data_IF_089413736579
#
_entry.id   IF_089413736579
#
_cell.length_a   1.000
_cell.length_b   1.000
_cell.length_c   1.000
_cell.angle_alpha   90.00
_cell.angle_beta   90.00
_cell.angle_gamma   90.00
#
_symmetry.space_group_name_H-M   'P 1'
#
loop_
_entity.id
_entity.type
_entity.pdbx_description
1 polymer ?
#
# COMPACT_ATOMS: atom_id res chain seq x y z
N UNK A 1 -19.85 -10.52 -23.42
CA UNK A 1 -19.61 -8.53 -23.06
C UNK A 1 -19.32 -8.88 -21.31
N UNK A 2 -18.20 -8.25 -20.92
CA UNK A 2 -17.50 -8.68 -19.69
C UNK A 2 -18.44 -7.25 -18.96
N UNK A 3 -19.09 -7.69 -17.61
CA UNK A 3 -19.54 -6.63 -17.17
C UNK A 3 -18.21 -6.18 -16.52
N UNK A 4 -17.94 -4.89 -17.09
CA UNK A 4 -16.75 -4.05 -16.11
C UNK A 4 -17.11 -3.73 -14.88
N UNK A 5 -16.00 -4.42 -14.05
CA UNK A 5 -16.06 -4.25 -12.74
C UNK A 5 -16.11 -3.13 -12.24
N UNK A 6 -16.88 -2.24 -11.58
CA UNK A 6 -17.29 -1.23 -10.97
C UNK A 6 -16.84 -1.16 -9.56
N UNK A 7 -15.55 -0.99 -9.68
CA UNK A 7 -15.08 -1.03 -8.01
C UNK A 7 -15.43 0.11 -7.41
N UNK A 8 -15.51 -0.14 -6.43
CA UNK A 8 -15.64 0.93 -4.95
C UNK A 8 -14.65 1.20 -4.47
N UNK A 9 -14.63 2.44 -3.74
CA UNK A 9 -13.12 2.66 -2.79
C UNK A 9 -13.90 3.05 -1.73
N UNK A 10 -13.70 2.69 -0.39
CA UNK A 10 -14.39 3.20 0.93
C UNK A 10 -13.45 3.18 1.87
N UNK A 11 -13.63 4.75 2.81
CA UNK A 11 -12.79 4.65 3.78
C UNK A 11 -13.74 3.60 4.91
N UNK A 12 -12.98 2.83 6.01
CA UNK A 12 -13.01 1.94 6.41
C UNK A 12 -13.66 2.39 8.08
N UNK A 13 -14.63 2.49 8.93
CA UNK A 13 -14.59 2.89 9.70
C UNK A 13 -13.80 2.09 10.92
N UNK A 14 -13.15 2.47 12.32
CA UNK A 14 -12.22 2.60 12.61
C UNK A 14 -12.97 1.03 13.57
N UNK A 15 -14.26 0.49 13.79
CA UNK A 15 -14.22 -0.54 14.49
C UNK A 15 -14.66 -1.71 13.82
N UNK A 16 -14.83 -1.76 12.00
CA UNK A 16 -15.29 -2.13 11.23
C UNK A 16 -13.70 -2.59 10.41
N UNK A 17 -12.16 -2.21 10.93
CA UNK A 17 -11.34 -2.75 10.38
C UNK A 17 -10.89 -4.31 10.66
N UNK A 18 -11.65 -4.58 11.78
CA UNK A 18 -10.91 -6.23 12.21
C UNK A 18 -11.64 -7.34 10.85
N UNK A 19 -12.76 -6.65 10.40
CA UNK A 19 -13.31 -7.49 9.18
C UNK A 19 -12.66 -7.56 7.93
N UNK A 20 -11.62 -6.72 7.87
CA UNK A 20 -10.52 -6.52 6.96
C UNK A 20 -9.25 -7.47 6.99
N UNK A 21 -9.11 -8.09 8.65
CA UNK A 21 -7.50 -8.57 8.61
C UNK A 21 -7.26 -9.40 8.36
N UNK A 22 -8.16 -10.56 7.21
CA UNK A 22 -7.71 -11.29 6.66
C UNK A 22 -6.75 -10.83 5.29
N UNK A 23 -7.28 -9.69 5.02
CA UNK A 23 -6.86 -8.79 3.78
C UNK A 23 -5.60 -8.03 3.68
N UNK A 24 -5.66 -7.73 4.91
CA UNK A 24 -4.50 -6.52 6.03
C UNK A 24 -3.16 -7.74 6.32
N UNK A 25 -3.61 -9.15 6.69
CA UNK A 25 -2.46 -10.39 6.61
C UNK A 25 -1.72 -10.71 5.61
N UNK A 26 -2.24 -10.57 3.99
CA UNK A 26 -1.74 -10.53 2.76
C UNK A 26 -0.74 -9.66 3.02
N UNK A 27 -0.85 -8.29 3.27
CA UNK A 27 -0.12 -7.75 3.08
C UNK A 27 1.15 -7.40 3.80
N UNK A 28 0.89 -7.57 5.46
CA UNK A 28 1.60 -7.94 6.22
C UNK A 28 1.64 -9.25 6.82
N UNK A 29 2.30 -10.24 6.81
CA UNK A 29 2.38 -11.53 7.31
C UNK A 29 2.50 -11.86 9.00
N UNK A 30 2.84 -10.22 9.53
CA UNK A 30 3.17 -11.07 10.99
C UNK A 30 1.52 -10.01 11.75
N UNK A 31 1.13 -10.66 12.50
CA UNK A 31 0.14 -9.92 13.55
C UNK A 31 0.93 -8.89 14.20
N UNK A 32 1.88 -9.33 14.78
CA UNK A 32 2.40 -8.08 15.64
C UNK A 32 2.92 -6.92 15.08
N UNK A 33 3.29 -7.50 13.69
CA UNK A 33 3.75 -5.79 13.14
C UNK A 33 2.55 -5.10 12.72
N UNK A 34 1.83 -5.91 12.05
CA UNK A 34 -0.12 -5.01 11.52
C UNK A 34 -0.27 -4.48 13.24
N UNK A 35 -0.60 -4.91 14.13
CA UNK A 35 -1.08 -4.51 15.77
C UNK A 35 0.15 -2.82 15.95
N UNK A 36 0.87 -2.80 15.00
CA UNK A 36 1.57 -1.18 15.50
C UNK A 36 1.20 -0.19 14.51
N UNK A 37 0.80 -0.59 13.98
CA UNK A 37 -0.04 0.70 12.91
C UNK A 37 -1.64 0.21 12.48
N UNK A 38 -2.05 -0.48 13.08
CA UNK A 38 -3.25 -1.22 12.70
C UNK A 38 -4.68 0.42 12.79
N UNK A 39 -4.27 1.24 14.26
CA UNK A 39 -5.30 1.99 14.93
C UNK A 39 -4.37 2.83 14.85
N UNK A 40 -3.67 3.38 13.50
CA UNK A 40 -2.94 4.50 13.93
C UNK A 40 -3.07 5.18 12.33
N UNK A 41 -4.02 4.71 11.89
CA UNK A 41 -3.85 5.70 10.74
C UNK A 41 -5.14 5.18 9.67
N UNK A 42 -5.50 5.73 8.40
CA UNK A 42 -6.87 5.47 8.04
C UNK A 42 -6.48 4.15 7.10
N UNK A 43 -7.85 2.97 6.94
CA UNK A 43 -8.06 2.07 6.27
C UNK A 43 -8.92 2.52 5.22
N UNK A 44 -8.51 2.12 3.67
CA UNK A 44 -9.40 1.96 2.52
C UNK A 44 -9.39 0.73 1.94
N UNK A 45 -10.52 0.52 1.52
CA UNK A 45 -10.93 -0.86 0.91
C UNK A 45 -11.37 -0.60 -0.52
N UNK A 46 -11.29 -1.49 -1.60
CA UNK A 46 -11.52 -1.51 -2.52
C UNK A 46 -13.05 -2.82 -2.75
N UNK A 47 -13.83 -2.37 -2.93
CA UNK A 47 -15.12 -3.19 -3.07
C UNK A 47 -15.61 -3.47 -4.42
N UNK A 48 -15.36 -4.98 -4.77
CA UNK A 48 -16.42 -5.28 -5.80
C UNK A 48 -17.91 -5.82 -5.75
N UNK A 49 -18.74 -5.43 -6.36
CA UNK A 49 -20.44 -5.14 -5.47
C UNK A 49 -20.33 -5.50 -4.42
N UNK A 50 -20.15 -6.44 -3.30
CA UNK A 50 -20.02 -6.55 -1.72
C UNK A 50 -18.91 -7.04 -1.24
N UNK A 51 -17.89 -7.38 -1.81
CA UNK A 51 -17.03 -8.18 -1.89
C UNK A 51 -15.52 -7.35 -1.43
N UNK A 52 -14.93 -7.19 -0.27
CA UNK A 52 -13.98 -6.50 -0.60
C UNK A 52 -12.55 -7.32 -1.37
N UNK A 53 -11.58 -6.69 -2.28
CA UNK A 53 -10.74 -7.20 -2.87
C UNK A 53 -9.41 -6.73 -2.94
N UNK A 54 -9.15 -5.88 -2.26
CA UNK A 54 -7.86 -5.04 -1.22
C UNK A 54 -8.13 -4.09 -0.69
N UNK A 55 -7.42 -3.61 0.05
CA UNK A 55 -7.04 -2.97 0.71
C UNK A 55 -5.60 -1.38 0.96
N UNK A 56 -6.28 -0.86 1.61
CA UNK A 56 -4.54 0.12 1.49
C UNK A 56 -4.70 1.21 2.99
N UNK A 57 -3.86 0.58 4.20
CA UNK A 57 -3.41 1.23 5.21
C UNK A 57 -2.42 2.49 5.10
N UNK A 58 -2.82 3.65 5.82
CA UNK A 58 -2.32 5.05 5.27
C UNK A 58 -1.97 5.78 6.70
N UNK A 59 -0.95 5.88 6.74
CA UNK A 59 -0.09 6.60 8.50
C UNK A 59 0.48 7.73 8.38
N UNK A 60 0.21 8.66 8.74
CA UNK A 60 1.00 10.30 8.56
C UNK A 60 2.34 10.27 9.00
N UNK A 61 3.15 10.24 8.51
CA UNK A 61 4.17 10.59 9.20
C UNK A 61 4.93 11.64 9.98
N UNK A 62 4.34 12.70 9.12
CA UNK A 62 4.34 14.28 9.74
C UNK A 62 3.48 15.01 8.97
N UNK A 63 3.85 16.63 8.76
CA UNK A 63 3.04 17.56 8.46
C UNK A 63 2.60 17.34 6.82
N UNK A 64 3.55 17.10 5.85
CA UNK A 64 3.54 16.71 4.75
C UNK A 64 3.41 15.46 3.85
N UNK A 65 4.21 14.15 5.10
CA UNK A 65 4.06 13.13 4.21
C UNK A 65 3.19 12.33 4.84
N UNK A 66 2.77 11.15 4.51
CA UNK A 66 2.12 10.16 4.45
C UNK A 66 2.97 8.59 4.11
N UNK A 67 2.73 7.91 4.95
CA UNK A 67 3.06 6.33 4.28
C UNK A 67 2.23 5.34 4.55
N UNK A 68 2.05 4.27 3.30
CA UNK A 68 1.45 3.31 3.05
C UNK A 68 2.05 2.64 3.67
N UNK A 69 1.23 1.87 4.73
CA UNK A 69 1.92 0.69 5.95
C UNK A 69 1.77 -0.62 4.62
N UNK A 70 0.22 -0.87 4.49
CA UNK A 70 0.01 -2.18 4.11
C UNK A 70 -1.31 -1.63 2.60
N UNK A 71 -0.52 -2.38 1.40
CA UNK A 71 -1.35 -2.60 -0.01
C UNK A 71 -1.82 -4.18 -0.35
N UNK A 72 -2.77 -4.54 -0.07
CA UNK A 72 -2.89 -5.84 -0.53
C UNK A 72 -4.63 -5.95 -0.82
N UNK A 73 -4.28 -7.25 -1.88
CA UNK A 73 -5.55 -7.32 -3.21
C UNK A 73 -5.21 -9.35 -3.19
N UNK A 74 -6.49 -9.51 -3.14
CA UNK A 74 -6.52 -10.82 -3.25
C UNK A 74 -5.95 -11.50 -4.58
N UNK A 75 -5.36 -13.10 -3.73
CA UNK A 75 -4.62 -13.18 -4.97
C UNK A 75 -5.28 -13.67 -6.06
N UNK A 76 -6.37 -14.20 -5.93
CA UNK A 76 -7.57 -14.57 -7.66
C UNK A 76 -7.72 -13.18 -8.25
N UNK A 77 -7.54 -11.95 -7.66
CA UNK A 77 -7.99 -10.85 -8.13
C UNK A 77 -6.95 -10.07 -8.45
N UNK A 78 -5.08 -10.31 -8.14
CA UNK A 78 -3.99 -9.66 -8.80
C UNK A 78 -4.03 -9.67 -10.39
N UNK A 79 -2.93 -8.35 -10.92
CA UNK A 79 -3.43 -8.42 -12.42
C UNK A 79 -4.55 -7.51 -12.88
N UNK A 80 -5.25 -7.56 -12.49
CA UNK A 80 -6.27 -6.95 -12.31
C UNK A 80 -6.41 -5.16 -12.48
N UNK A 81 -4.99 -4.29 -11.76
CA UNK A 81 -5.14 -3.05 -11.34
C UNK A 81 -5.82 -2.76 -10.02
N UNK A 82 -6.96 -3.76 -9.37
CA UNK A 82 -7.19 -3.14 -8.48
C UNK A 82 -6.20 -2.18 -7.62
N UNK A 83 -4.95 -2.72 -7.14
CA UNK A 83 -3.70 -2.26 -6.07
C UNK A 83 -3.40 -1.27 -6.93
N UNK A 84 -3.17 -0.71 -8.34
CA UNK A 84 -2.95 0.67 -8.70
C UNK A 84 -3.69 1.58 -9.02
N UNK A 85 -5.35 0.83 -8.75
CA UNK A 85 -6.26 2.03 -8.64
C UNK A 85 -6.51 2.42 -7.42
N UNK A 86 -6.41 1.51 -6.41
CA UNK A 86 -6.64 1.85 -5.09
C UNK A 86 -5.58 3.11 -4.78
N UNK A 87 -4.34 2.66 -4.87
CA UNK A 87 -3.26 3.49 -4.43
C UNK A 87 -3.53 4.80 -5.18
N UNK A 88 -4.02 4.97 -6.49
CA UNK A 88 -4.53 6.23 -6.93
C UNK A 88 -5.71 7.01 -6.02
N UNK A 89 -6.74 6.40 -5.59
CA UNK A 89 -7.55 6.83 -4.59
C UNK A 89 -6.99 7.70 -3.56
N UNK A 90 -6.15 6.56 -2.77
CA UNK A 90 -5.55 7.46 -1.34
C UNK A 90 -4.75 8.48 -1.55
N UNK A 91 -4.05 8.56 -3.22
CA UNK A 91 -3.02 9.40 -3.52
C UNK A 91 -3.88 10.96 -3.50
N UNK A 92 -5.34 10.86 -4.29
CA UNK A 92 -6.30 11.92 -4.60
C UNK A 92 -6.81 12.55 -3.33
N UNK A 93 -7.05 11.61 -2.28
CA UNK A 93 -7.57 11.97 -0.96
C UNK A 93 -6.67 12.41 -0.30
N UNK A 94 -5.32 12.22 -0.23
CA UNK A 94 -4.62 12.84 0.59
C UNK A 94 -3.58 14.21 -0.01
N UNK A 95 -3.62 14.59 -1.38
CA UNK A 95 -3.17 15.38 -2.37
C UNK A 95 -3.42 16.91 -1.77
N UNK A 96 -4.88 17.14 -1.13
CA UNK A 96 -4.68 18.33 -0.69
C UNK A 96 -4.26 18.65 0.65
N UNK A 97 -4.01 17.66 1.05
CA UNK A 97 -2.93 18.20 2.33
C UNK A 97 -1.72 17.94 2.89
N UNK A 98 -1.43 16.80 2.03
CA UNK A 98 -0.42 16.16 2.18
C UNK A 98 0.48 16.58 0.86
N UNK A 99 1.96 16.67 0.51
CA UNK A 99 2.95 16.62 -0.47
C UNK A 99 3.58 15.10 -0.77
N UNK A 100 3.75 14.55 -0.10
CA UNK A 100 4.64 13.22 -0.55
C UNK A 100 3.86 11.96 0.35
N UNK A 101 3.97 10.74 -0.38
CA UNK A 101 3.85 9.49 0.10
C UNK A 101 5.03 8.28 0.23
N UNK A 102 5.25 8.22 0.96
CA UNK A 102 6.38 6.59 0.94
C UNK A 102 5.54 5.05 1.07
N UNK A 103 6.15 4.49 0.97
CA UNK A 103 6.51 3.11 0.52
C UNK A 103 7.41 2.23 1.24
N UNK A 104 7.50 1.60 2.30
CA UNK A 104 8.66 0.52 2.53
C UNK A 104 7.96 -0.98 1.97
N UNK A 105 9.09 -1.42 1.12
CA UNK A 105 9.30 -2.79 0.67
C UNK A 105 10.59 -3.94 1.28
N UNK A 106 10.59 -5.11 0.89
CA UNK A 106 11.41 -5.85 1.19
C UNK A 106 12.83 -6.08 0.15
N UNK A 107 14.50 -5.42 0.67
CA UNK A 107 15.49 -5.06 -0.12
C UNK A 107 15.37 -6.56 -1.84
N UNK A 108 15.05 -7.14 -1.34
CA UNK A 108 14.76 -8.72 -2.17
C UNK A 108 13.21 -8.89 -3.16
N UNK A 109 12.38 -8.04 -2.75
CA UNK A 109 10.88 -8.34 -3.28
C UNK A 109 10.94 -7.39 -4.80
N UNK A 110 11.33 -7.67 -5.82
CA UNK A 110 11.63 -7.27 -6.94
C UNK A 110 9.84 -6.77 -7.72
N UNK A 111 9.27 -7.81 -7.17
CA UNK A 111 7.84 -8.06 -8.09
C UNK A 111 7.07 -6.42 -7.52
N UNK A 112 7.20 -6.46 -5.94
CA UNK A 112 6.84 -4.97 -4.89
C UNK A 112 7.54 -3.74 -5.85
N UNK A 113 8.88 -4.00 -5.97
CA UNK A 113 9.60 -2.60 -6.05
C UNK A 113 9.36 -2.29 -7.77
N UNK A 114 9.07 -3.13 -8.58
CA UNK A 114 8.61 -3.05 -9.98
C UNK A 114 7.67 -2.23 -9.91
N UNK A 115 6.46 -2.93 -9.04
CA UNK A 115 4.84 -2.41 -9.05
C UNK A 115 4.74 -0.46 -8.62
N UNK A 116 5.57 -0.36 -7.36
CA UNK A 116 5.90 0.95 -6.53
C UNK A 116 6.18 1.61 -8.00
N UNK A 117 7.18 1.21 -8.27
CA UNK A 117 8.46 2.19 -9.38
C UNK A 117 7.50 2.48 -10.81
N UNK A 118 6.78 1.88 -11.26
CA UNK A 118 5.72 1.60 -12.05
C UNK A 118 4.77 2.66 -11.72
N UNK A 119 3.80 2.64 -10.18
CA UNK A 119 3.38 4.17 -9.61
C UNK A 119 3.84 5.43 -9.55
N UNK A 120 4.87 5.68 -9.84
CA UNK A 120 5.58 6.89 -9.83
C UNK A 120 6.80 6.90 -8.30
N UNK A 121 6.38 6.39 -8.39
CA UNK A 121 7.70 5.85 -6.80
C UNK A 121 9.04 5.64 -6.91
N UNK A 122 10.14 6.73 -6.34
CA UNK A 122 12.08 6.11 -6.46
C UNK A 122 11.85 5.89 -5.27
N UNK A 123 13.86 5.49 -5.18
CA UNK A 123 14.09 5.24 -4.10
C UNK A 123 14.73 6.57 -3.44
N UNK A 124 14.16 6.81 -1.86
CA UNK A 124 14.25 7.77 -1.19
C UNK A 124 15.64 7.11 0.13
N UNK A 125 15.19 6.43 0.75
CA UNK A 125 16.07 5.56 1.76
C UNK A 125 16.42 3.88 2.28
N UNK A 126 17.08 3.75 2.71
CA UNK A 126 16.98 2.37 3.21
C UNK A 126 16.46 1.67 4.66
N UNK A 127 16.13 1.30 5.16
CA UNK A 127 16.19 0.82 6.68
C UNK A 127 16.75 -0.38 7.43
N UNK A 128 17.72 -0.61 7.37
CA UNK A 128 18.24 -1.21 7.62
C UNK A 128 18.02 -2.29 8.69
N UNK A 129 18.49 -3.52 8.46
CA UNK A 129 18.20 -5.03 9.39
C UNK A 129 16.50 -4.68 9.75
N UNK A 130 15.39 -3.87 8.85
CA UNK A 130 13.99 -3.94 9.47
C UNK A 130 13.54 -5.29 9.98
N UNK A 131 13.78 -6.18 8.54
CA UNK A 131 12.98 -7.63 8.99
C UNK A 131 13.50 -8.22 10.02
N UNK A 132 15.02 -7.85 10.95
CA UNK A 132 15.18 -8.33 12.13
C UNK A 132 14.18 -8.47 12.96
N UNK A 133 13.42 -7.51 12.73
CA UNK A 133 11.94 -7.83 13.80
C UNK A 133 10.55 -8.49 13.96
N UNK A 134 10.83 -9.62 13.06
CA UNK A 134 10.01 -10.10 12.62
C UNK A 134 10.44 -11.50 13.25
N UNK A 135 9.13 -12.23 13.47
CA UNK A 135 9.15 -13.56 14.51
C UNK A 135 9.84 -14.37 13.72
N UNK A 136 9.56 -14.70 12.51
CA UNK A 136 10.06 -15.55 11.49
C UNK A 136 10.54 -14.70 10.54
N UNK A 137 11.85 -15.81 9.44
CA UNK A 137 12.77 -14.48 8.70
C UNK A 137 11.16 -14.67 7.28
N UNK A 138 11.49 -13.65 6.67
CA UNK A 138 10.52 -13.46 5.03
C UNK A 138 10.99 -13.49 4.13
N UNK A 139 10.75 -14.47 3.21
CA UNK A 139 11.51 -14.59 1.90
C UNK A 139 10.53 -13.83 0.61
N UNK A 140 11.38 -13.32 -0.50
CA UNK A 140 10.99 -13.10 -1.74
C UNK A 140 12.27 -13.81 -2.77
N UNK A 141 11.74 -14.15 -4.22
CA UNK A 141 12.48 -14.45 -5.11
C UNK A 141 13.65 -15.46 -4.61
N UNK A 142 13.02 -16.27 -3.58
CA UNK A 142 14.00 -17.29 -2.82
C UNK A 142 15.56 -16.96 -1.93
N UNK A 143 15.01 -15.83 -1.56
CA UNK A 143 16.06 -14.48 -0.48
C UNK A 143 15.32 -14.37 0.78
N UNK A 144 16.07 -13.95 1.24
CA UNK A 144 15.75 -13.38 2.60
C UNK A 144 15.41 -11.92 2.96
N UNK A 145 14.47 -11.66 3.44
CA UNK A 145 14.40 -9.73 3.32
C UNK A 145 15.17 -9.68 4.76
N UNK A 146 15.71 -8.93 4.37
CA UNK A 146 16.76 -7.97 5.36
C UNK A 146 16.42 -6.87 5.88
N UNK A 147 16.56 -5.80 4.48
CA UNK A 147 16.37 -4.14 4.93
C UNK A 147 15.05 -3.85 3.79
N UNK A 148 14.74 -3.05 4.73
CA UNK A 148 13.46 -2.02 3.85
C UNK A 148 14.28 -1.10 2.30
N UNK A 149 13.83 -1.26 1.51
CA UNK A 149 13.66 -0.41 0.82
C UNK A 149 12.48 0.74 0.98
N UNK A 150 13.08 2.01 0.97
CA UNK A 150 11.64 3.34 1.28
C UNK A 150 11.36 3.90 -0.31
N UNK A 151 10.42 3.63 -0.59
CA UNK A 151 10.52 4.58 -1.72
C UNK A 151 9.46 5.68 -2.08
N UNK A 152 9.28 7.06 -2.42
CA UNK A 152 9.19 8.18 -2.49
C UNK A 152 8.55 8.78 -3.40
N UNK A 153 6.99 8.93 -3.28
CA UNK A 153 6.03 9.99 -4.51
C UNK A 153 5.69 11.03 -3.85
N UNK A 154 5.56 12.06 -4.59
CA UNK A 154 5.29 13.29 -4.78
C UNK A 154 3.60 12.92 -4.99
N UNK A 155 2.71 13.50 -4.23
CA UNK A 155 1.41 13.58 -4.33
C UNK A 155 0.99 14.84 -5.56
N UNK A 156 0.18 14.65 -6.32
CA UNK A 156 -0.52 15.67 -7.40
C UNK A 156 -1.56 15.83 -7.50
N UNK A 157 -2.22 17.14 -6.89
CA UNK A 157 -3.70 17.77 -7.34
C UNK A 157 -3.80 17.52 -8.93
N UNK A 158 -5.20 16.99 -8.76
CA UNK A 158 -5.63 16.92 -10.45
C UNK A 158 -5.21 17.85 -11.20
N UNK A 159 -4.86 17.75 -12.47
CA UNK A 159 -5.07 18.95 -13.64
C UNK A 159 -3.31 18.84 -13.66
N UNK A 160 -2.27 18.33 -13.05
CA UNK A 160 -0.80 18.59 -13.90
C UNK A 160 -0.08 17.19 -14.06
N UNK A 161 -0.92 16.37 -14.75
CA UNK A 161 -0.36 15.90 -16.09
C UNK A 161 -0.07 16.25 -17.22
N UNK A 162 0.95 17.01 -16.83
CA UNK A 162 2.38 17.52 -18.03
C UNK A 162 3.25 16.58 -18.50
N UNK A 163 2.88 15.51 -19.07
CA UNK A 163 3.84 14.76 -20.29
C UNK A 163 5.07 15.79 -20.42
N UNK A 164 5.97 15.05 -19.79
CA UNK A 164 7.18 15.72 -20.69
C UNK A 164 7.75 14.88 -21.76
N UNK A 165 7.68 15.02 -23.05
CA UNK A 165 8.16 14.59 -23.97
C UNK A 165 9.55 14.31 -23.73
#
# INVERSE_FOLDING_TARGET
MGKGCMLRFVKVAPEARLHYLDLLLIGDEDPNMLRRYLDAGTLFAAIDETVPVGVAMVVPVDATTIELKNLAVLPARRRQGIGASLLRHVGLVYAPEYQDMLVGTGDVDFENLRFYMRQGFRFDAIRKHFFDQYAHPLYAEGMQLQDMVVLRRRLLLTGSDKTKE
#
